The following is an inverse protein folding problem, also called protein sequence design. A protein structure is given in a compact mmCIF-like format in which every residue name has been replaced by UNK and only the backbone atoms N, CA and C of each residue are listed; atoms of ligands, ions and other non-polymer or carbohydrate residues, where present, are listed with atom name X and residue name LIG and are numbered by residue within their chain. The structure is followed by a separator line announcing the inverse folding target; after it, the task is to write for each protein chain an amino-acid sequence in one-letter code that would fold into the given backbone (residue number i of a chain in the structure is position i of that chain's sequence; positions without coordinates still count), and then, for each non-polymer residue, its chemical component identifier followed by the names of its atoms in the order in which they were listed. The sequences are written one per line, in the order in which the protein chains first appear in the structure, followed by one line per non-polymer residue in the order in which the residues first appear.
data_IF_497593355484
#
_entry.id   IF_497593355484
#
_cell.length_a   1.000
_cell.length_b   1.000
_cell.length_c   1.000
_cell.angle_alpha   90.00
_cell.angle_beta   90.00
_cell.angle_gamma   90.00
#
_symmetry.space_group_name_H-M   'P 1'
#
loop_
_entity.id
_entity.type
_entity.pdbx_description
1 polymer ?
#
# COMPACT_ATOMS: atom_id res chain seq x y z
N UNK A 1 53.65 3.79 14.54
CA UNK A 1 55.28 4.06 13.17
C UNK A 1 56.15 3.24 14.05
N UNK A 2 56.77 2.06 12.75
CA UNK A 2 57.81 1.47 13.13
C UNK A 2 58.85 1.95 11.89
N UNK A 3 59.75 2.84 11.39
CA UNK A 3 60.47 2.83 11.38
C UNK A 3 61.66 2.20 11.54
N UNK A 4 62.48 1.43 11.05
CA UNK A 4 63.86 0.99 10.47
C UNK A 4 64.02 -0.15 11.87
N UNK A 5 65.15 -1.17 10.88
CA UNK A 5 65.36 -2.88 11.03
C UNK A 5 64.47 -3.52 11.50
N UNK A 6 64.25 -4.72 10.53
CA UNK A 6 63.44 -6.60 10.96
C UNK A 6 63.43 -7.05 9.92
N UNK A 7 63.30 -5.89 8.19
CA UNK A 7 62.39 -6.13 7.43
C UNK A 7 62.79 -7.44 6.90
N UNK A 8 62.69 -8.70 7.04
CA UNK A 8 63.17 -10.22 6.13
C UNK A 8 62.24 -9.96 5.23
N UNK A 9 62.81 -10.40 3.64
CA UNK A 9 62.35 -10.70 2.94
C UNK A 9 61.97 -12.33 2.40
N UNK A 10 61.54 -12.80 1.51
CA UNK A 10 61.81 -14.18 0.76
C UNK A 10 63.02 -14.40 -0.62
N UNK A 11 63.70 -14.37 0.56
CA UNK A 11 65.13 -14.09 -0.80
C UNK A 11 65.67 -13.15 -1.87
N UNK A 12 65.37 -12.76 -3.27
CA UNK A 12 65.65 -11.40 -3.37
C UNK A 12 64.07 -11.07 -4.54
N UNK A 13 63.23 -11.31 -3.57
CA UNK A 13 61.95 -10.98 -3.97
C UNK A 13 61.25 -9.66 -3.05
N UNK A 14 60.49 -8.99 -3.64
CA UNK A 14 59.72 -7.85 -2.86
C UNK A 14 58.85 -8.04 -1.61
N UNK A 15 58.67 -9.34 -1.37
CA UNK A 15 57.53 -10.39 -0.57
C UNK A 15 58.29 -10.34 0.67
N UNK A 16 57.72 -9.82 1.66
CA UNK A 16 58.48 -10.08 3.46
C UNK A 16 57.48 -11.82 3.60
N UNK A 17 58.84 -12.00 4.81
CA UNK A 17 58.66 -13.60 4.69
C UNK A 17 57.78 -13.66 6.05
N UNK A 18 57.53 -12.29 6.72
CA UNK A 18 56.68 -12.59 7.46
C UNK A 18 55.00 -12.41 7.26
N UNK A 19 54.47 -13.57 6.18
CA UNK A 19 53.06 -13.36 5.88
C UNK A 19 52.13 -13.16 7.18
N UNK A 20 52.32 -12.22 7.68
CA UNK A 20 50.95 -11.38 8.40
C UNK A 20 49.46 -11.96 7.80
N UNK A 21 48.71 -13.21 8.34
CA UNK A 21 47.55 -13.46 7.72
C UNK A 21 46.43 -11.80 8.24
N UNK A 22 45.27 -12.60 7.39
CA UNK A 22 44.37 -10.82 7.75
C UNK A 22 43.90 -11.32 8.67
N UNK A 23 44.45 -11.28 10.00
CA UNK A 23 43.83 -10.77 11.65
C UNK A 23 43.35 -10.23 11.62
N UNK A 24 41.81 -9.71 12.13
CA UNK A 24 41.26 -8.77 12.13
C UNK A 24 41.92 -7.80 13.15
N UNK A 25 42.12 -6.87 13.39
CA UNK A 25 42.87 -5.98 14.30
C UNK A 25 41.87 -5.58 14.94
N UNK A 26 42.25 -5.36 16.51
CA UNK A 26 41.61 -5.31 17.68
C UNK A 26 40.61 -4.40 17.88
N UNK A 27 39.54 -4.53 18.43
CA UNK A 27 38.69 -3.23 18.32
C UNK A 27 39.36 -2.15 19.44
N UNK A 28 40.39 -2.52 19.96
CA UNK A 28 41.01 -1.48 21.06
C UNK A 28 42.46 -0.65 20.55
N UNK A 29 42.46 -0.99 18.92
CA UNK A 29 42.95 -0.27 18.08
C UNK A 29 42.21 0.88 17.78
N UNK A 30 40.84 0.77 17.62
CA UNK A 30 39.88 2.34 17.00
C UNK A 30 39.05 2.70 17.96
N UNK A 31 40.14 3.50 19.17
CA UNK A 31 39.30 3.93 20.43
C UNK A 31 38.06 5.04 19.81
N UNK A 32 36.93 4.79 20.48
CA UNK A 32 36.18 6.00 20.19
C UNK A 32 35.34 5.70 18.85
N UNK A 33 35.94 4.83 17.94
CA UNK A 33 34.97 4.57 16.25
C UNK A 33 34.76 3.12 16.68
N UNK A 34 34.66 2.10 17.52
CA UNK A 34 34.55 0.84 17.69
C UNK A 34 33.99 0.80 19.34
N UNK A 35 33.29 -0.68 19.49
CA UNK A 35 32.61 -1.06 20.51
C UNK A 35 32.64 -2.66 20.45
N UNK A 36 32.88 -3.34 21.22
CA UNK A 36 32.60 -4.32 21.98
C UNK A 36 31.10 -4.99 21.28
N UNK A 37 30.79 -5.79 20.77
CA UNK A 37 29.71 -6.14 19.84
C UNK A 37 28.90 -6.91 20.90
N UNK A 38 29.27 -7.46 22.03
CA UNK A 38 28.32 -8.57 22.95
C UNK A 38 29.49 -7.70 24.40
N UNK A 39 29.23 -7.30 25.70
CA UNK A 39 27.59 -7.01 25.17
C UNK A 39 26.98 -5.34 24.75
N UNK A 40 27.86 -4.41 24.33
CA UNK A 40 27.50 -2.91 24.86
C UNK A 40 26.89 -2.77 23.31
N UNK A 41 27.10 -2.89 22.13
CA UNK A 41 26.66 -2.62 20.71
C UNK A 41 25.51 -3.75 20.84
N UNK A 42 24.58 -4.72 21.22
CA UNK A 42 23.51 -5.54 21.13
C UNK A 42 22.51 -5.01 22.64
N UNK A 43 23.11 -4.73 23.14
CA UNK A 43 22.47 -4.30 24.43
C UNK A 43 21.75 -2.54 24.12
N UNK A 44 22.47 -1.83 23.41
CA UNK A 44 22.12 -0.54 22.77
C UNK A 44 20.78 -0.62 22.05
N UNK A 45 21.40 -1.87 21.16
CA UNK A 45 20.21 -1.85 19.65
C UNK A 45 19.45 -2.71 20.31
N UNK A 46 19.42 -3.34 21.36
CA UNK A 46 17.83 -4.12 21.92
C UNK A 46 17.26 -2.69 22.42
N UNK A 47 17.98 -1.68 23.25
CA UNK A 47 17.52 -0.71 23.88
C UNK A 47 16.49 -0.19 22.97
N UNK A 48 17.31 0.61 21.85
CA UNK A 48 16.80 1.10 20.91
C UNK A 48 15.38 0.62 20.06
N UNK A 49 15.80 -0.59 19.79
CA UNK A 49 14.41 -1.72 19.32
C UNK A 49 13.02 -1.58 20.23
N UNK A 50 13.65 -1.94 21.92
CA UNK A 50 12.81 -1.97 22.71
C UNK A 50 11.78 -0.74 22.98
N UNK A 51 12.52 0.60 23.01
CA UNK A 51 11.63 1.62 22.66
C UNK A 51 10.84 1.75 21.16
N UNK A 52 11.47 1.82 20.22
CA UNK A 52 10.43 1.89 19.03
C UNK A 52 9.15 0.74 18.75
N UNK A 53 9.65 -0.56 19.51
CA UNK A 53 8.54 -1.32 19.36
C UNK A 53 7.30 -0.90 20.27
N UNK A 54 7.77 0.25 21.74
CA UNK A 54 6.90 0.18 22.40
C UNK A 54 6.22 1.51 21.74
N UNK A 55 7.08 1.95 21.15
CA UNK A 55 6.54 3.67 20.37
C UNK A 55 5.41 2.90 19.35
N UNK A 56 5.55 2.13 18.31
CA UNK A 56 4.76 1.61 17.96
C UNK A 56 3.84 0.48 18.21
N UNK A 57 3.61 -0.10 19.03
CA UNK A 57 1.99 -0.33 20.14
C UNK A 57 1.65 0.82 20.39
N UNK A 58 2.17 2.14 21.05
CA UNK A 58 1.34 2.84 21.92
C UNK A 58 0.99 3.34 20.16
N UNK A 59 1.22 3.18 19.32
CA UNK A 59 0.73 4.18 17.86
C UNK A 59 -0.55 2.84 17.38
N UNK A 60 -0.78 2.17 17.40
CA UNK A 60 -1.43 0.57 17.02
C UNK A 60 -2.68 0.31 17.97
N UNK A 61 -2.20 1.05 19.74
CA UNK A 61 -3.18 1.50 20.66
C UNK A 61 -4.12 2.54 20.21
N UNK A 62 -3.68 3.79 19.66
CA UNK A 62 -3.94 4.86 19.62
C UNK A 62 -4.71 5.15 18.13
N UNK A 63 -4.22 4.63 16.88
CA UNK A 63 -4.69 4.21 16.05
C UNK A 63 -5.37 3.05 15.55
N UNK A 64 -6.40 2.89 15.46
CA UNK A 64 -7.16 2.09 15.14
C UNK A 64 -6.69 0.99 13.47
N UNK A 65 -6.49 0.17 12.95
CA UNK A 65 -6.28 0.01 11.64
C UNK A 65 -7.67 0.18 10.86
N UNK A 66 -7.33 0.92 9.56
CA UNK A 66 -8.09 1.25 8.61
C UNK A 66 -8.20 -0.05 8.03
N UNK A 67 -9.69 -0.52 8.91
CA UNK A 67 -10.21 -1.82 7.69
C UNK A 67 -11.31 -1.26 7.43
N UNK A 68 -11.49 -1.95 6.02
CA UNK A 68 -12.35 -1.67 5.19
C UNK A 68 -13.92 -3.18 5.11
N UNK A 69 -14.90 -2.30 4.15
CA UNK A 69 -15.99 -3.54 3.87
C UNK A 69 -15.09 -4.81 3.63
N UNK A 70 -15.92 -6.36 3.84
CA UNK A 70 -15.66 -7.24 3.14
C UNK A 70 -15.15 -7.23 1.67
N UNK A 71 -14.19 -7.43 1.13
CA UNK A 71 -14.65 -8.19 -0.19
C UNK A 71 -15.63 -8.54 -1.18
N UNK A 72 -16.54 -7.95 -1.60
CA UNK A 72 -17.61 -8.41 -2.66
C UNK A 72 -17.28 -8.29 -4.18
N UNK A 73 -16.83 -9.60 -4.96
CA UNK A 73 -16.64 -9.96 -6.26
C UNK A 73 -17.76 -9.26 -7.02
N UNK A 74 -18.99 -8.76 -6.85
CA UNK A 74 -19.87 -8.06 -7.86
C UNK A 74 -19.42 -6.52 -7.48
N UNK A 75 -19.26 -5.97 -6.82
CA UNK A 75 -18.67 -4.38 -6.25
C UNK A 75 -17.68 -3.60 -7.49
N UNK A 76 -18.19 -3.95 -8.94
CA UNK A 76 -17.32 -3.39 -9.93
C UNK A 76 -16.94 -1.66 -9.54
N UNK A 77 -17.76 -1.16 -8.43
CA UNK A 77 -17.40 0.19 -8.51
C UNK A 77 -16.09 0.81 -7.52
N UNK A 78 -15.67 -0.20 -6.97
CA UNK A 78 -14.76 -0.24 -5.90
C UNK A 78 -13.52 -0.07 -6.21
N UNK A 79 -13.09 1.25 -6.40
CA UNK A 79 -11.51 1.74 -6.69
C UNK A 79 -10.71 1.43 -5.77
N UNK A 80 -9.53 0.42 -5.82
CA UNK A 80 -8.67 0.17 -4.83
C UNK A 80 -7.44 0.92 -4.74
N UNK A 81 -6.99 1.73 -3.70
CA UNK A 81 -5.97 2.58 -3.69
C UNK A 81 -4.66 1.50 -2.61
N UNK A 82 -3.41 1.42 -3.71
CA UNK A 82 -2.47 0.52 -2.69
C UNK A 82 -1.94 1.29 -1.92
N UNK A 83 -1.38 0.57 -1.36
CA UNK A 83 -0.94 1.15 0.46
C UNK A 83 0.23 2.24 -0.14
N UNK A 84 0.34 3.32 1.10
CA UNK A 84 1.62 4.23 1.00
C UNK A 84 2.96 3.59 0.43
N UNK A 85 3.51 2.84 -0.03
CA UNK A 85 4.75 2.32 -0.43
C UNK A 85 4.82 2.44 -1.47
N UNK A 86 3.60 1.70 -2.24
CA UNK A 86 3.70 1.61 -3.84
C UNK A 86 2.82 2.93 -4.60
N UNK A 87 2.44 4.40 -3.88
CA UNK A 87 1.58 5.31 -4.44
C UNK A 87 2.27 6.24 -5.88
N UNK A 88 3.52 6.38 -4.84
CA UNK A 88 4.71 6.39 -5.99
C UNK A 88 4.41 5.94 -8.06
N UNK A 89 4.44 4.45 -7.51
CA UNK A 89 4.01 3.62 -8.94
C UNK A 89 2.22 3.33 -9.61
N UNK A 90 1.54 3.70 -8.42
CA UNK A 90 0.34 4.06 -8.84
C UNK A 90 0.16 5.46 -9.72
N UNK A 91 0.74 6.53 -8.97
CA UNK A 91 0.59 7.70 -9.71
C UNK A 91 1.51 7.61 -10.91
N UNK A 92 2.54 7.12 -11.45
CA UNK A 92 3.38 6.95 -12.27
C UNK A 92 2.33 5.73 -13.59
N UNK A 93 1.18 5.33 -12.79
CA UNK A 93 0.86 4.45 -13.94
C UNK A 93 -0.49 5.35 -14.36
N UNK A 94 -0.66 6.53 -13.83
CA UNK A 94 -2.16 7.36 -14.13
C UNK A 94 -1.47 7.93 -15.44
N UNK A 95 -0.09 8.11 -15.51
CA UNK A 95 -0.04 8.91 -16.64
C UNK A 95 0.32 8.21 -18.52
N UNK A 96 -0.21 9.30 -19.30
CA UNK A 96 -0.69 8.75 -20.30
C UNK A 96 0.29 8.12 -21.24
N UNK A 97 2.11 7.84 -21.01
CA UNK A 97 3.24 7.67 -21.28
C UNK A 97 3.62 6.36 -20.47
N UNK A 98 2.99 6.15 -19.35
CA UNK A 98 3.16 4.61 -18.54
C UNK A 98 1.91 4.14 -18.54
N UNK A 99 1.02 4.52 -19.23
CA UNK A 99 -0.29 3.83 -19.30
C UNK A 99 -1.25 3.21 -19.57
N UNK A 100 -1.92 2.80 -19.94
CA UNK A 100 -3.32 2.27 -21.17
C UNK A 100 -2.29 1.22 -22.24
N UNK A 101 -1.96 1.19 -23.62
CA UNK A 101 -0.91 0.91 -24.60
C UNK A 101 0.22 0.25 -23.74
N UNK A 102 0.52 1.15 -23.19
CA UNK A 102 2.31 1.13 -22.45
C UNK A 102 2.01 0.63 -20.90
N UNK A 103 0.98 0.17 -20.33
CA UNK A 103 1.05 -0.46 -19.06
C UNK A 103 1.95 -1.51 -18.67
N UNK A 104 2.90 -2.32 -20.15
CA UNK A 104 4.09 -3.40 -19.19
C UNK A 104 4.75 -2.88 -19.19
N UNK A 105 5.16 -1.07 -19.22
CA UNK A 105 6.10 -0.12 -19.59
C UNK A 105 6.67 0.73 -18.00
N UNK A 106 5.64 0.70 -17.77
CA UNK A 106 5.11 1.51 -16.57
C UNK A 106 5.35 0.62 -15.48
N UNK A 107 4.39 -0.46 -15.33
CA UNK A 107 4.29 -1.33 -14.12
C UNK A 107 5.65 -2.45 -13.86
N UNK A 108 6.74 -2.99 -15.15
CA UNK A 108 7.60 -4.07 -14.76
C UNK A 108 8.72 -3.09 -15.63
N UNK A 109 8.76 -2.40 -16.78
CA UNK A 109 9.95 -2.07 -17.29
C UNK A 109 10.79 -1.05 -16.58
N UNK A 110 9.71 0.27 -16.11
CA UNK A 110 10.62 0.88 -15.46
C UNK A 110 10.92 0.96 -13.96
N UNK A 111 10.48 -0.22 -13.07
CA UNK A 111 10.88 -0.10 -12.27
C UNK A 111 11.81 -1.71 -11.96
N UNK A 112 12.03 -2.35 -13.01
CA UNK A 112 12.55 -3.39 -13.47
C UNK A 112 14.20 -2.47 -13.62
N UNK A 113 14.05 -1.87 -14.38
CA UNK A 113 15.11 -0.61 -14.67
C UNK A 113 15.70 -0.21 -13.21
N UNK A 114 14.95 0.56 -12.52
CA UNK A 114 15.38 0.91 -11.39
C UNK A 114 16.10 0.24 -10.48
N UNK A 115 15.42 -1.39 -10.19
CA UNK A 115 15.73 -2.35 -9.36
C UNK A 115 16.89 -3.29 -10.36
N UNK A 116 16.97 -2.88 -11.19
CA UNK A 116 18.50 -3.70 -12.21
C UNK A 116 19.82 -2.61 -12.24
N UNK A 117 19.18 -1.21 -12.00
CA UNK A 117 20.35 -0.23 -11.75
C UNK A 117 20.65 -0.20 -10.27
N UNK A 118 19.84 -0.72 -9.28
CA UNK A 118 20.55 -0.75 -7.91
C UNK A 118 21.65 -1.84 -7.47
N UNK A 119 20.75 -3.11 -8.34
CA UNK A 119 21.77 -4.38 -8.14
C UNK A 119 22.72 -4.23 -8.77
N UNK A 120 22.81 -4.09 -10.45
CA UNK A 120 24.62 -3.03 -10.43
C UNK A 120 24.88 -2.37 -9.98
N UNK A 121 24.46 -1.66 -9.23
CA UNK A 121 25.40 -0.36 -9.00
C UNK A 121 26.56 -0.58 -8.19
N UNK A 122 26.77 -1.96 -7.87
CA UNK A 122 28.30 -2.20 -7.06
C UNK A 122 29.31 -2.62 -8.38
N UNK A 123 28.38 -2.75 -9.27
CA UNK A 123 29.68 -2.90 -10.69
C UNK A 123 29.74 -1.95 -11.60
N UNK A 124 28.73 -1.13 -11.24
CA UNK A 124 28.80 0.55 -12.42
C UNK A 124 29.76 1.67 -11.58
N UNK A 125 29.37 1.59 -10.08
CA UNK A 125 30.39 2.16 -8.78
C UNK A 125 31.42 1.77 -8.13
N UNK A 126 32.98 1.18 -9.65
CA UNK A 126 33.94 0.64 -8.88
C UNK A 126 34.69 1.76 -8.07
N UNK A 127 34.50 2.82 -7.27
CA UNK A 127 35.70 3.89 -6.67
C UNK A 127 35.62 3.23 -5.75
N UNK A 128 36.84 3.77 -5.41
CA UNK A 128 37.58 3.03 -4.10
C UNK A 128 37.17 4.03 -3.18
N UNK A 129 36.40 5.12 -2.89
CA UNK A 129 35.89 6.10 -2.30
C UNK A 129 34.34 6.03 -2.28
N UNK A 130 33.96 6.08 -0.76
CA UNK A 130 32.54 5.31 -0.36
C UNK A 130 32.04 6.24 -0.02
N UNK A 131 32.11 7.46 0.54
CA UNK A 131 31.78 8.81 0.82
C UNK A 131 30.83 9.68 -0.02
N UNK A 132 29.09 10.30 -0.19
CA UNK A 132 28.98 10.31 -0.64
C UNK A 132 29.14 11.41 -1.49
N UNK A 133 29.65 12.57 -0.98
CA UNK A 133 30.31 13.98 -1.62
C UNK A 133 31.95 13.34 -2.21
N UNK A 134 31.66 12.28 -2.32
CA UNK A 134 33.49 11.40 -3.25
C UNK A 134 32.32 11.54 -4.72
N UNK A 135 31.23 10.84 -4.65
CA UNK A 135 30.29 9.93 -5.41
C UNK A 135 29.58 11.06 -5.97
N UNK A 136 29.69 12.39 -6.50
CA UNK A 136 28.11 12.95 -7.15
C UNK A 136 27.32 11.99 -8.12
N UNK A 137 27.80 11.41 -9.19
CA UNK A 137 26.88 11.13 -9.96
C UNK A 137 26.15 9.99 -9.13
N UNK A 138 26.50 8.87 -8.44
CA UNK A 138 25.63 7.99 -8.53
C UNK A 138 24.94 8.54 -7.15
N UNK A 139 25.47 9.54 -6.33
CA UNK A 139 24.11 10.54 -5.02
C UNK A 139 23.37 11.10 -5.90
N UNK A 140 23.81 11.70 -6.78
CA UNK A 140 22.91 12.98 -7.46
C UNK A 140 21.44 12.06 -8.70
N UNK A 141 21.59 10.74 -9.00
CA UNK A 141 21.03 9.80 -9.24
C UNK A 141 19.91 9.41 -8.26
N UNK A 142 20.76 8.80 -6.99
CA UNK A 142 20.30 8.48 -5.96
C UNK A 142 19.74 9.30 -5.64
N UNK A 143 19.57 11.04 -5.25
CA UNK A 143 18.70 11.91 -4.85
C UNK A 143 17.66 12.18 -5.80
N UNK A 144 17.95 12.09 -6.83
CA UNK A 144 16.72 11.93 -8.20
C UNK A 144 15.84 11.29 -7.88
N UNK A 145 16.50 9.83 -8.29
CA UNK A 145 15.19 8.71 -7.98
C UNK A 145 14.37 9.00 -6.16
N UNK A 146 14.96 9.25 -5.47
CA UNK A 146 14.31 9.68 -3.63
C UNK A 146 13.47 11.10 -4.17
N UNK A 147 14.03 12.03 -5.00
CA UNK A 147 13.00 13.12 -5.56
C UNK A 147 11.59 12.86 -5.71
N UNK A 148 11.96 11.97 -7.30
CA UNK A 148 10.87 11.28 -8.17
C UNK A 148 9.71 10.52 -7.47
N UNK A 149 10.56 9.51 -6.32
CA UNK A 149 9.40 8.95 -5.50
C UNK A 149 8.60 9.77 -4.50
N UNK A 150 9.40 10.26 -4.09
CA UNK A 150 8.36 11.83 -3.28
C UNK A 150 7.51 12.58 -3.62
N UNK A 151 7.95 12.97 -4.71
CA UNK A 151 7.45 13.57 -5.76
C UNK A 151 5.95 12.95 -6.20
N UNK A 152 6.24 11.90 -6.44
CA UNK A 152 4.76 11.16 -7.27
C UNK A 152 4.24 10.55 -6.35
N UNK A 153 4.49 10.21 -5.22
CA UNK A 153 3.79 9.90 -3.78
C UNK A 153 2.86 10.84 -3.45
N UNK A 154 3.97 12.58 -3.31
CA UNK A 154 2.98 13.71 -3.16
C UNK A 154 1.95 13.69 -4.13
N UNK A 155 2.11 13.77 -5.12
CA UNK A 155 0.66 14.02 -6.47
C UNK A 155 -0.02 13.22 -6.33
N UNK A 156 0.01 11.68 -6.31
CA UNK A 156 -0.67 10.88 -5.50
C UNK A 156 -1.90 10.99 -4.80
N UNK A 157 -1.40 11.64 -3.59
CA UNK A 157 -1.85 11.98 -1.95
C UNK A 157 -2.75 13.25 -2.17
N UNK A 158 -2.12 14.01 -2.66
CA UNK A 158 -2.92 15.72 -3.23
C UNK A 158 -4.03 15.65 -4.26
N UNK A 159 -3.92 14.35 -5.20
CA UNK A 159 -5.12 14.38 -5.99
C UNK A 159 -5.86 13.15 -6.22
N UNK A 160 -5.54 12.66 -4.95
CA UNK A 160 -6.88 11.67 -4.70
C UNK A 160 -7.84 12.30 -3.89
N UNK A 161 -9.13 11.45 -4.12
CA UNK A 161 -10.42 12.02 -2.94
C UNK A 161 -10.63 11.42 -2.07
N UNK A 162 -9.89 11.48 -0.83
CA UNK A 162 -10.30 10.96 0.29
C UNK A 162 -11.58 10.51 0.86
N UNK A 163 -12.14 11.66 0.44
CA UNK A 163 -13.72 11.57 0.74
C UNK A 163 -14.59 10.34 0.46
N UNK A 164 -14.37 10.40 -0.85
CA UNK A 164 -15.07 9.15 -1.50
C UNK A 164 -14.38 7.95 -1.51
N UNK A 165 -12.99 7.50 -1.05
CA UNK A 165 -12.41 6.60 -0.63
C UNK A 165 -12.85 6.54 0.41
N UNK A 166 -13.25 6.63 1.51
CA UNK A 166 -13.11 6.97 3.18
C UNK A 166 -14.46 6.47 2.76
N UNK A 167 -15.42 6.90 2.11
CA UNK A 167 -17.06 6.71 1.96
C UNK A 167 -17.08 4.67 1.73
N UNK A 168 -16.41 4.81 0.05
CA UNK A 168 -16.47 3.67 -0.24
C UNK A 168 -15.73 2.32 0.52
N UNK A 169 -15.27 2.28 1.29
CA UNK A 169 -14.56 2.04 2.35
C UNK A 169 -14.84 1.50 3.44
N UNK A 170 -16.23 2.00 3.77
CA UNK A 170 -16.83 1.89 5.11
C UNK A 170 -17.47 0.63 5.42
N UNK A 171 -17.18 0.41 6.36
CA UNK A 171 -17.76 -1.36 7.51
C UNK A 171 -19.24 -0.85 7.52
N UNK A 172 -20.28 -1.59 6.76
CA UNK A 172 -21.38 -1.05 7.06
C UNK A 172 -21.92 -2.42 7.39
N UNK A 173 -23.26 -1.94 8.24
CA UNK A 173 -23.91 -3.53 9.08
C UNK A 173 -24.49 -4.22 8.45
N UNK A 174 -23.73 -5.61 8.09
CA UNK A 174 -24.04 -6.71 7.40
C UNK A 174 -25.38 -7.98 8.10
N UNK A 175 -26.51 -8.14 7.17
CA UNK A 175 -27.48 -8.57 8.01
C UNK A 175 -27.71 -9.83 7.04
N UNK A 176 -27.63 -10.93 7.67
CA UNK A 176 -27.86 -12.43 7.20
C UNK A 176 -29.70 -12.54 7.17
N UNK A 177 -29.52 -12.32 5.37
CA UNK A 177 -30.52 -12.73 4.69
C UNK A 177 -30.52 -14.25 3.44
N UNK A 178 -31.56 -13.97 3.16
CA UNK A 178 -31.98 -15.56 2.44
C UNK A 178 -32.00 -14.79 0.92
N UNK A 179 -30.92 -15.25 0.10
CA UNK A 179 -30.91 -15.25 -1.21
C UNK A 179 -31.51 -15.79 -2.10
N UNK A 180 -32.54 -16.83 -1.63
CA UNK A 180 -33.57 -17.33 -2.06
C UNK A 180 -34.85 -16.81 -1.79
N UNK A 181 -34.88 -15.44 -1.05
CA UNK A 181 -35.79 -15.10 -1.12
C UNK A 181 -36.51 -14.21 -2.20
N UNK A 182 -37.85 -14.08 -2.83
CA UNK A 182 -38.62 -13.49 -3.67
C UNK A 182 -37.91 -12.11 -3.90
N UNK A 183 -37.86 -10.86 -3.15
CA UNK A 183 -37.67 -10.19 -2.93
C UNK A 183 -36.03 -9.88 -3.20
N UNK A 184 -35.18 -10.31 -2.82
CA UNK A 184 -33.61 -10.48 -3.33
C UNK A 184 -33.55 -11.44 -4.57
N UNK A 185 -34.32 -11.89 -5.06
CA UNK A 185 -34.37 -12.67 -6.80
C UNK A 185 -34.63 -11.26 -7.37
N UNK A 186 -36.02 -10.41 -7.10
CA UNK A 186 -36.38 -9.28 -8.05
C UNK A 186 -35.32 -8.26 -7.99
N UNK A 187 -34.78 -8.01 -6.96
CA UNK A 187 -33.50 -6.96 -6.44
C UNK A 187 -31.76 -7.34 -7.66
N UNK A 188 -31.95 -8.90 -8.00
CA UNK A 188 -30.80 -9.25 -9.18
C UNK A 188 -31.37 -9.13 -9.85
N UNK A 189 -32.32 -9.83 -10.42
CA UNK A 189 -33.35 -9.61 -11.31
C UNK A 189 -33.41 -7.82 -12.23
N UNK A 190 -33.54 -6.86 -11.75
CA UNK A 190 -33.92 -5.37 -11.92
C UNK A 190 -32.26 -5.37 -12.07
N UNK A 191 -31.21 -5.82 -11.63
CA UNK A 191 -29.68 -5.38 -11.40
C UNK A 191 -29.54 -4.64 -10.90
N UNK A 192 -29.78 -4.32 -9.20
CA UNK A 192 -29.44 -3.14 -8.64
C UNK A 192 -28.13 -3.67 -7.91
N UNK A 193 -27.95 -4.83 -7.86
CA UNK A 193 -26.31 -5.47 -7.44
C UNK A 193 -25.58 -4.75 -7.69
N UNK A 194 -25.69 -4.23 -9.47
CA UNK A 194 -24.34 -3.86 -9.66
C UNK A 194 -24.39 -1.71 -9.44
N UNK A 195 -25.14 -1.68 -8.38
CA UNK A 195 -24.91 -0.32 -7.60
C UNK A 195 -24.67 -0.90 -6.12
N UNK A 196 -25.88 -1.65 -5.59
CA UNK A 196 -25.87 -1.93 -4.29
C UNK A 196 -25.08 -2.74 -3.55
N UNK A 197 -24.03 -3.81 -4.28
CA UNK A 197 -23.70 -5.13 -4.40
C UNK A 197 -24.32 -5.87 -4.05
N UNK A 198 -24.04 -7.50 -3.57
CA UNK A 198 -24.59 -8.23 -3.78
C UNK A 198 -25.14 -8.69 -2.08
N UNK A 199 -24.25 -8.27 -1.07
CA UNK A 199 -24.77 -8.00 0.21
C UNK A 199 -24.89 -6.82 0.32
N UNK A 200 -25.62 -6.52 -0.40
CA UNK A 200 -26.98 -4.91 0.08
C UNK A 200 -25.58 -3.71 0.85
N UNK A 201 -24.63 -4.06 0.63
CA UNK A 201 -23.70 -3.27 1.37
C UNK A 201 -22.95 -1.96 0.84
N UNK A 202 -23.84 -1.73 -0.03
CA UNK A 202 -23.62 -0.39 -1.04
C UNK A 202 -22.23 -0.47 -2.52
N UNK A 203 -22.07 0.68 -2.70
CA UNK A 203 -21.23 1.01 -4.21
C UNK A 203 -20.54 2.39 -3.84
N UNK A 204 -19.63 2.51 -4.89
CA UNK A 204 -19.22 3.96 -4.93
C UNK A 204 -20.22 4.78 -5.48
N UNK A 205 -21.03 5.31 -4.32
CA UNK A 205 -21.84 6.66 -4.80
C UNK A 205 -23.49 5.82 -4.46
N UNK A 206 -23.60 4.69 -4.15
CA UNK A 206 -24.54 4.65 -3.99
C UNK A 206 -24.95 3.74 -2.73
N UNK A 207 -25.83 3.86 -1.64
CA UNK A 207 -25.82 3.54 -0.63
C UNK A 207 -26.14 1.82 0.14
N UNK A 208 -25.43 1.65 0.76
CA UNK A 208 -26.45 0.11 1.52
C UNK A 208 -27.63 0.34 1.71
N UNK A 209 -28.47 -0.89 1.34
CA UNK A 209 -29.75 -0.87 1.67
C UNK A 209 -30.41 -1.96 2.90
N UNK A 210 -29.23 -2.05 4.11
CA UNK A 210 -29.69 -2.16 5.34
C UNK A 210 -29.67 -0.97 6.24
N UNK A 211 -30.18 -1.22 7.66
CA UNK A 211 -30.70 0.02 8.02
C UNK A 211 -31.16 1.20 7.46
N UNK A 212 -31.67 1.01 6.51
CA UNK A 212 -31.99 2.29 5.68
C UNK A 212 -33.25 3.42 6.76
N UNK A 213 -34.17 2.73 7.55
CA UNK A 213 -35.42 3.62 8.45
C UNK A 213 -36.22 3.89 7.21
N UNK A 214 -36.37 3.69 5.83
CA UNK A 214 -37.07 3.76 4.85
C UNK A 214 -38.42 2.80 5.28
N UNK A 215 -39.79 3.45 4.75
CA UNK A 215 -40.77 2.69 5.03
C UNK A 215 -41.32 2.14 3.01
N UNK A 216 -41.99 0.92 2.98
CA UNK A 216 -41.90 0.06 1.78
C UNK A 216 -42.13 1.12 0.66
N UNK A 217 -43.25 2.18 1.05
CA UNK A 217 -43.44 2.96 0.18
C UNK A 217 -42.73 3.65 -0.52
N UNK A 218 -41.62 4.04 0.77
CA UNK A 218 -40.52 4.91 0.04
C UNK A 218 -39.48 4.18 -0.38
N UNK A 219 -38.89 3.40 -0.33
CA UNK A 219 -38.75 2.40 -1.07
C UNK A 219 -38.85 2.07 -2.53
N UNK A 220 -40.19 1.83 -2.30
CA UNK A 220 -40.92 1.60 -3.60
C UNK A 220 -40.66 2.64 -4.82
N UNK A 221 -41.51 3.94 -4.18
CA UNK A 221 -40.68 5.51 -4.76
C UNK A 221 -39.67 5.74 -5.26
N UNK A 222 -38.65 5.25 -4.93
CA UNK A 222 -37.01 5.70 -4.70
C UNK A 222 -36.53 4.79 -5.87
N UNK A 223 -36.80 3.49 -5.73
CA UNK A 223 -36.57 2.07 -6.76
C UNK A 223 -37.58 3.00 -8.43
N UNK A 224 -38.80 3.36 -8.34
CA UNK A 224 -39.28 4.01 -9.89
C UNK A 224 -38.93 5.23 -10.19
N UNK A 225 -38.46 6.43 -9.17
CA UNK A 225 -38.14 7.40 -9.75
C UNK A 225 -37.24 8.22 -9.08
N UNK A 226 -36.09 7.09 -8.67
CA UNK A 226 -34.43 7.36 -8.15
C UNK A 226 -34.54 8.22 -6.94
N UNK A 227 -33.37 8.36 -6.64
CA UNK A 227 -33.27 10.04 -5.70
C UNK A 227 -31.41 10.13 -5.58
N UNK A 228 -31.18 11.50 -5.90
CA UNK A 228 -29.51 11.63 -5.77
C UNK A 228 -29.18 11.14 -6.87
N UNK A 229 -28.36 10.25 -6.75
CA UNK A 229 -27.81 9.70 -7.75
C UNK A 229 -28.35 8.38 -8.86
N UNK A 230 -28.83 7.97 -8.21
CA UNK A 230 -30.00 6.97 -8.74
C UNK A 230 -30.68 7.68 -9.62
N UNK A 231 -31.06 6.94 -10.95
CA UNK A 231 -32.06 7.55 -11.78
C UNK A 231 -33.12 6.56 -12.08
N UNK A 232 -33.92 7.55 -12.84
CA UNK A 232 -35.64 6.90 -12.94
C UNK A 232 -35.50 5.67 -13.49
N UNK A 233 -36.56 5.11 -13.22
CA UNK A 233 -37.24 3.69 -14.07
C UNK A 233 -36.18 2.80 -14.45
N UNK A 234 -35.48 2.30 -13.15
CA UNK A 234 -33.97 1.69 -12.92
C UNK A 234 -35.23 0.32 -12.50
N UNK A 235 -36.45 0.24 -12.21
CA UNK A 235 -37.32 -1.21 -11.93
C UNK A 235 -37.91 -1.31 -12.79
N UNK A 236 -38.03 -2.22 -13.70
CA UNK A 236 -38.64 -2.81 -14.50
C UNK A 236 -39.93 -3.99 -14.15
N UNK A 237 -40.20 -4.12 -13.16
CA UNK A 237 -41.22 -5.35 -13.06
C UNK A 237 -42.56 -5.17 -12.72
N UNK A 238 -43.55 -5.24 -12.41
CA UNK A 238 -44.64 -5.31 -11.99
C UNK A 238 -44.98 -4.26 -10.82
N UNK A 239 -46.00 -3.62 -10.48
CA UNK A 239 -46.32 -3.21 -9.10
C UNK A 239 -46.28 -4.05 -7.99
N UNK A 240 -46.72 -4.81 -8.42
CA UNK A 240 -46.25 -6.49 -6.96
C UNK A 240 -44.86 -6.99 -6.86
N UNK A 241 -44.05 -6.80 -7.71
CA UNK A 241 -42.89 -7.41 -7.86
C UNK A 241 -42.43 -6.17 -6.79
N UNK A 242 -42.74 -4.71 -7.11
CA UNK A 242 -41.70 -3.72 -6.82
C UNK A 242 -42.28 -3.55 -5.06
N UNK A 243 -43.67 -3.62 -4.58
CA UNK A 243 -43.87 -4.25 -3.17
C UNK A 243 -42.88 -5.04 -2.53
N UNK A 244 -42.53 -6.81 -3.29
CA UNK A 244 -42.18 -7.96 -2.61
C UNK A 244 -40.74 -7.33 -2.42
N UNK A 245 -39.83 -6.49 -3.34
CA UNK A 245 -38.78 -6.01 -3.11
C UNK A 245 -38.70 -4.71 -2.06
N UNK A 246 -39.35 -3.94 -2.02
CA UNK A 246 -39.42 -3.15 -0.83
C UNK A 246 -40.07 -3.21 0.37
N UNK A 247 -40.98 -4.02 0.50
CA UNK A 247 -40.73 -4.99 1.68
C UNK A 247 -39.93 -5.75 2.20
N UNK A 248 -39.10 -6.58 1.05
CA UNK A 248 -37.53 -7.34 1.46
C UNK A 248 -36.57 -6.41 1.86
N UNK A 249 -36.47 -4.66 1.05
CA UNK A 249 -35.18 -4.05 1.63
C UNK A 249 -35.57 -3.14 3.15
N UNK A 250 -37.05 -3.01 3.32
CA UNK A 250 -37.68 -2.73 4.42
C UNK A 250 -37.36 -3.36 5.85
N UNK A 251 -37.32 -4.61 5.57
CA UNK A 251 -36.99 -5.06 6.82
C UNK A 251 -35.89 -5.26 7.05
N UNK A 252 -34.65 -5.14 6.34
CA UNK A 252 -33.21 -5.43 6.82
C UNK A 252 -33.09 -4.53 7.77
N UNK A 253 -32.67 -5.05 8.44
CA UNK A 253 -32.47 -4.54 10.42
C UNK A 253 -31.35 -5.38 10.54
N UNK A 254 -30.31 -4.58 11.08
CA UNK A 254 -29.26 -5.11 11.78
C UNK A 254 -29.33 -5.25 13.08
N UNK A 255 -28.74 -6.77 13.68
CA UNK A 255 -28.84 -7.54 14.75
C UNK A 255 -28.06 -6.75 16.32
#
# INVERSE_FOLDING_TARGET
MHRGKGMKFVGDSRVPAERKPNIPKDYSEYPGKTEAFWPNFLLKEWMVGAVFLIGFLCLTIAHEPPLEKIADPSDTAYIPLPDWYFLFLYQLLKYSYASGPYNAIGAFIIPGLAFGALLLAPFIDRGPERRPSKRPLATGFMLLALAGITFLTWESVAHHDWEAAAQQGKIVAEVEFDKEDEGYKIFEANGCISCHGGDLQGGAGSPALVDTGLTPEEVADIAKNGKGAMPPGMFKGTDEELQKLAEFISGLESK
#
